data_IF_636612848734
#
_entry.id   IF_636612848734
#
_cell.length_a   1.000
_cell.length_b   1.000
_cell.length_c   1.000
_cell.angle_alpha   90.00
_cell.angle_beta   90.00
_cell.angle_gamma   90.00
#
_symmetry.space_group_name_H-M   'P 1'
#
loop_
_entity.id
_entity.type
_entity.pdbx_description
1 polymer ?
#
# COMPACT_ATOMS: atom_id res chain seq x y z
N UNK A 1 6.95 0.29 -24.90
CA UNK A 1 8.42 0.86 -25.12
C UNK A 1 8.59 1.40 -23.95
N UNK A 2 9.78 1.78 -23.79
CA UNK A 2 10.66 2.35 -22.65
C UNK A 2 10.31 3.36 -21.39
N UNK A 3 8.87 3.94 -22.18
CA UNK A 3 8.61 5.49 -21.55
C UNK A 3 7.88 4.47 -21.12
N UNK A 4 6.93 3.20 -21.50
CA UNK A 4 5.92 2.92 -20.69
C UNK A 4 6.24 1.96 -19.42
N UNK A 5 7.22 1.33 -19.93
CA UNK A 5 7.89 0.66 -18.89
C UNK A 5 8.22 1.48 -17.41
N UNK A 6 9.08 2.69 -17.81
CA UNK A 6 9.45 3.23 -16.85
C UNK A 6 8.56 3.92 -16.09
N UNK A 7 7.56 4.36 -16.71
CA UNK A 7 6.15 4.58 -16.09
C UNK A 7 5.18 3.77 -15.33
N UNK A 8 5.49 2.62 -15.69
CA UNK A 8 4.58 1.14 -14.76
C UNK A 8 5.86 1.31 -13.69
N UNK A 9 7.07 1.07 -13.69
CA UNK A 9 8.13 0.71 -12.46
C UNK A 9 7.53 2.10 -11.30
N UNK A 10 7.81 2.99 -12.39
CA UNK A 10 7.58 4.15 -11.32
C UNK A 10 6.49 4.29 -10.23
N UNK A 11 4.71 3.80 -11.12
CA UNK A 11 4.30 4.06 -10.22
C UNK A 11 3.43 2.97 -9.39
N UNK A 12 4.22 1.99 -9.54
CA UNK A 12 4.29 1.01 -8.45
C UNK A 12 5.28 1.38 -7.58
N UNK A 13 6.44 1.83 -7.66
CA UNK A 13 7.21 2.40 -6.57
C UNK A 13 6.98 3.98 -5.94
N UNK A 14 6.12 4.14 -6.47
CA UNK A 14 5.36 5.28 -5.50
C UNK A 14 4.10 4.55 -4.81
N UNK A 15 3.48 3.68 -5.36
CA UNK A 15 2.31 3.17 -4.61
C UNK A 15 3.13 2.58 -3.26
N UNK A 16 4.08 1.76 -3.37
CA UNK A 16 4.61 0.93 -2.52
C UNK A 16 5.58 1.90 -1.82
N UNK A 17 6.39 3.30 -1.83
CA UNK A 17 6.27 4.17 -0.98
C UNK A 17 4.92 4.80 0.28
N UNK A 18 3.93 5.45 -0.94
CA UNK A 18 2.62 5.73 -0.11
C UNK A 18 2.27 4.71 0.50
N UNK A 19 2.52 3.29 0.58
CA UNK A 19 1.77 2.11 1.61
C UNK A 19 2.50 1.91 1.97
N UNK A 20 4.10 2.71 2.56
CA UNK A 20 4.39 1.87 3.89
C UNK A 20 4.33 2.93 4.41
N UNK A 21 4.56 4.56 3.67
CA UNK A 21 4.44 5.76 4.46
C UNK A 21 2.84 5.73 5.54
N UNK A 22 2.32 4.97 5.09
CA UNK A 22 0.66 5.28 5.76
C UNK A 22 0.43 3.81 6.73
N UNK A 23 0.95 3.25 6.14
CA UNK A 23 1.25 2.19 7.53
C UNK A 23 2.03 2.32 8.88
N UNK A 24 3.02 3.08 8.25
CA UNK A 24 3.98 3.54 9.48
C UNK A 24 3.26 4.77 10.12
N UNK A 25 2.37 5.69 9.20
CA UNK A 25 2.15 6.48 10.16
C UNK A 25 0.90 6.16 11.11
N UNK A 26 0.33 5.35 10.31
CA UNK A 26 -0.77 4.85 11.47
C UNK A 26 -0.48 4.00 13.07
N UNK A 27 0.89 3.45 12.53
CA UNK A 27 0.92 2.87 14.20
C UNK A 27 1.64 3.92 14.48
N UNK A 28 2.05 4.82 13.92
CA UNK A 28 2.76 6.19 14.68
C UNK A 28 1.69 6.73 15.87
N UNK A 29 0.75 6.86 15.02
CA UNK A 29 -0.55 7.73 15.22
C UNK A 29 -1.38 6.91 16.60
N UNK A 30 -1.91 5.92 16.60
CA UNK A 30 -2.55 5.15 16.83
C UNK A 30 -1.67 3.99 17.74
N UNK A 31 -1.06 3.83 17.43
CA UNK A 31 0.05 2.81 18.44
C UNK A 31 -0.14 1.06 17.57
N UNK A 32 -1.12 1.36 16.63
CA UNK A 32 -1.62 -0.37 15.82
C UNK A 32 -1.24 -0.17 14.40
N UNK A 33 -1.28 -1.05 14.06
CA UNK A 33 -0.71 -1.53 12.35
C UNK A 33 -2.60 -1.48 12.38
N UNK A 34 -2.43 -0.99 10.72
CA UNK A 34 -4.20 -0.92 10.58
C UNK A 34 -4.37 -2.56 10.38
N UNK A 35 -5.65 -2.93 10.21
CA UNK A 35 -6.04 -3.96 10.17
C UNK A 35 -6.28 -4.27 8.36
N UNK A 36 -6.51 -3.80 7.32
CA UNK A 36 -6.36 -4.17 6.37
C UNK A 36 -6.65 -2.82 5.35
N UNK A 37 -6.02 -2.66 4.01
CA UNK A 37 -6.06 -1.88 3.10
C UNK A 37 -7.05 -0.95 3.11
N UNK A 38 -8.40 -1.42 3.48
CA UNK A 38 -9.53 0.12 3.33
C UNK A 38 -9.27 0.80 4.62
N UNK A 39 -8.61 0.34 5.20
CA UNK A 39 -8.84 1.54 6.67
C UNK A 39 -7.34 2.66 5.95
N UNK A 40 -6.66 2.30 5.47
CA UNK A 40 -5.57 3.36 5.02
C UNK A 40 -6.17 4.32 3.71
N UNK A 41 -7.29 3.76 3.02
CA UNK A 41 -7.62 4.40 1.83
C UNK A 41 -8.78 5.51 2.83
N UNK A 42 -9.32 4.89 3.63
CA UNK A 42 -10.57 5.46 4.05
C UNK A 42 -10.01 6.31 5.27
N UNK A 43 -9.51 6.07 6.17
CA UNK A 43 -8.71 7.25 7.26
C UNK A 43 -7.66 7.89 6.56
N UNK A 44 -6.27 7.36 5.56
CA UNK A 44 -5.42 8.23 5.74
C UNK A 44 -4.71 8.47 4.12
N UNK A 45 -5.84 8.44 3.42
CA UNK A 45 -6.17 8.99 1.86
C UNK A 45 -5.10 8.61 1.06
N UNK A 46 -5.02 6.90 1.71
CA UNK A 46 -4.21 6.34 0.66
C UNK A 46 -5.02 5.73 -0.68
N UNK A 47 -4.53 6.25 -1.69
CA UNK A 47 -5.38 5.84 -3.33
C UNK A 47 -4.15 5.36 -3.92
N UNK A 48 -5.00 4.41 -4.76
CA UNK A 48 -4.20 3.61 -5.96
C UNK A 48 -5.42 2.87 -6.87
N UNK A 49 -4.68 2.61 -7.94
CA UNK A 49 -5.37 2.52 -9.04
C UNK A 49 -6.05 0.89 -9.09
N UNK A 50 -7.05 0.85 -8.50
CA UNK A 50 -7.33 -0.91 -7.52
C UNK A 50 -7.62 -1.55 -9.21
N UNK A 51 -7.93 -1.24 -10.50
CA UNK A 51 -8.10 -1.91 -11.70
C UNK A 51 -6.86 -2.56 -12.18
N UNK A 52 -5.28 -1.57 -11.57
CA UNK A 52 -4.27 -2.21 -12.45
C UNK A 52 -3.40 -2.83 -11.29
N UNK A 53 -3.25 -2.41 -10.29
CA UNK A 53 -2.68 -3.04 -8.61
C UNK A 53 -4.05 -3.60 -7.88
N UNK A 54 -3.46 -4.86 -7.41
CA UNK A 54 -4.19 -5.70 -6.71
C UNK A 54 -2.83 -5.59 -5.12
N UNK A 55 -3.56 -5.48 -4.27
CA UNK A 55 -2.56 -5.23 -2.82
C UNK A 55 -3.20 -6.52 -1.68
N UNK A 56 -2.18 -7.12 -2.16
CA UNK A 56 -2.79 -8.24 -0.93
C UNK A 56 -1.93 -8.09 0.41
N UNK A 57 -2.80 -7.89 1.52
CA UNK A 57 -2.52 -7.75 2.14
C UNK A 57 -2.52 -8.52 3.75
N UNK A 58 -1.70 -8.66 4.37
CA UNK A 58 -1.68 -9.53 5.60
C UNK A 58 -1.33 -8.91 6.92
N UNK A 59 -2.90 -9.09 7.64
CA UNK A 59 -2.98 -8.25 8.73
C UNK A 59 -2.26 -9.60 9.81
N UNK A 60 -1.08 -9.45 11.00
CA UNK A 60 -0.49 -10.44 12.37
C UNK A 60 -1.15 -9.85 12.85
N UNK A 61 -0.90 -8.74 13.21
CA UNK A 61 -1.45 -8.59 14.46
C UNK A 61 -0.89 -7.22 14.92
N UNK A 62 -1.74 -6.69 16.09
CA UNK A 62 -1.58 -4.92 16.01
C UNK A 62 -0.55 -4.52 16.21
N UNK A 63 0.07 -5.18 16.98
CA UNK A 63 2.11 -4.81 16.89
C UNK A 63 2.98 -5.52 16.31
N UNK A 64 2.80 -6.05 15.02
CA UNK A 64 3.60 -6.51 14.01
C UNK A 64 3.01 -6.12 12.60
N UNK A 65 4.03 -5.26 11.93
CA UNK A 65 4.21 -4.67 10.68
C UNK A 65 3.05 -5.97 9.68
N UNK A 66 2.36 -5.68 8.86
CA UNK A 66 1.65 -6.67 7.79
C UNK A 66 2.49 -6.82 7.15
N UNK A 67 2.08 -7.84 6.39
CA UNK A 67 2.98 -8.59 5.11
C UNK A 67 2.06 -7.93 3.89
N UNK A 68 2.48 -7.11 3.19
CA UNK A 68 1.81 -6.54 2.00
C UNK A 68 2.98 -6.54 0.75
N UNK A 69 1.29 -6.95 -0.37
CA UNK A 69 2.59 -7.37 -1.31
C UNK A 69 1.73 -6.60 -2.48
N UNK A 70 2.14 -6.13 -3.56
CA UNK A 70 1.87 -5.18 -4.98
C UNK A 70 1.70 -6.03 -5.61
N UNK A 71 0.53 -6.68 -6.36
CA UNK A 71 1.11 -7.33 -7.57
C UNK A 71 -0.06 -6.35 -8.73
N UNK A 72 0.86 -6.22 -9.94
CA UNK A 72 0.08 -5.81 -11.11
C UNK A 72 -0.84 -6.56 -11.91
N UNK A 73 -1.62 -6.41 -11.89
CA UNK A 73 -2.97 -7.35 -12.65
C UNK A 73 -2.82 -7.11 -14.15
N UNK A 74 -1.97 -6.39 -14.27
CA UNK A 74 -1.94 -6.61 -15.69
C UNK A 74 -0.46 -7.35 -16.42
#
# INVERSE_FOLDING_TARGET
>A
SKLSDDNTQRSKSTLERALTRSITQCYALEGTYPPDINYLTDHYGLTYDSDYYYIDYQYIGSNLRPDVTIIERK
#
